data_IF_338103133305
#
_entry.id   IF_338103133305
#
_cell.length_a   1.000
_cell.length_b   1.000
_cell.length_c   1.000
_cell.angle_alpha   90.00
_cell.angle_beta   90.00
_cell.angle_gamma   90.00
#
_symmetry.space_group_name_H-M   'P 1'
#
loop_
_entity.id
_entity.type
_entity.pdbx_description
1 polymer ?
#
# COMPACT_ATOMS: atom_id res chain seq x y z
N UNK A 1 65.49 12.41 27.88
CA UNK A 1 64.70 13.57 27.01
C UNK A 1 62.97 12.90 27.29
N UNK A 2 62.53 13.62 27.95
CA UNK A 2 61.34 13.17 28.30
C UNK A 2 60.06 13.94 27.52
N UNK A 3 59.37 13.13 27.38
CA UNK A 3 57.20 13.13 26.61
C UNK A 3 57.74 12.90 25.05
N UNK A 4 56.71 12.94 24.46
CA UNK A 4 55.15 12.90 24.57
C UNK A 4 54.15 12.26 23.67
N UNK A 5 53.49 11.22 24.25
CA UNK A 5 52.15 11.26 23.57
C UNK A 5 51.24 10.07 24.21
N UNK A 6 51.12 10.88 25.34
CA UNK A 6 49.56 11.00 26.10
C UNK A 6 48.28 10.56 25.24
N UNK A 7 48.28 10.18 24.11
CA UNK A 7 46.79 10.12 23.43
C UNK A 7 45.33 9.91 24.57
N UNK A 8 44.85 10.66 25.13
CA UNK A 8 43.75 10.73 25.70
C UNK A 8 42.83 10.01 24.76
N UNK A 9 42.47 8.97 25.35
CA UNK A 9 40.91 8.46 24.86
C UNK A 9 39.42 8.66 25.21
N UNK A 10 39.43 9.57 24.30
CA UNK A 10 38.18 9.98 24.57
C UNK A 10 36.67 8.96 24.51
N UNK A 11 36.17 8.62 25.75
CA UNK A 11 35.95 7.63 25.60
C UNK A 11 33.90 7.54 25.53
N UNK A 12 33.69 7.52 24.24
CA UNK A 12 32.17 8.09 23.85
C UNK A 12 31.16 7.24 25.48
N UNK A 13 30.13 8.24 25.88
CA UNK A 13 29.55 7.68 26.79
C UNK A 13 28.83 6.59 25.91
N UNK A 14 28.20 5.62 27.35
CA UNK A 14 27.60 4.35 26.67
C UNK A 14 26.12 5.06 26.96
N UNK A 15 25.59 5.00 25.35
CA UNK A 15 24.24 5.49 25.04
C UNK A 15 23.21 4.72 26.12
N UNK A 16 22.26 5.24 26.70
CA UNK A 16 21.68 4.15 27.80
C UNK A 16 20.24 3.99 26.65
N UNK A 17 20.46 2.86 25.76
CA UNK A 17 19.73 2.72 24.63
C UNK A 17 18.06 1.98 25.63
N UNK A 18 17.62 2.70 27.14
CA UNK A 18 16.50 2.04 27.31
C UNK A 18 15.22 1.93 26.25
N UNK A 19 14.47 1.20 26.17
CA UNK A 19 13.62 0.83 25.14
C UNK A 19 12.75 1.25 24.34
N UNK A 20 13.37 1.91 23.33
CA UNK A 20 12.94 2.92 22.31
C UNK A 20 11.59 2.03 21.55
N UNK A 21 10.42 2.56 22.31
CA UNK A 21 8.81 2.26 21.48
C UNK A 21 9.24 3.21 20.27
N UNK A 22 9.81 2.21 18.90
CA UNK A 22 9.46 2.70 17.85
C UNK A 22 8.23 2.05 16.98
N UNK A 23 7.34 3.01 17.11
CA UNK A 23 5.96 2.62 16.27
C UNK A 23 6.14 1.80 15.09
N UNK A 24 5.24 0.67 14.48
CA UNK A 24 5.11 0.47 13.02
C UNK A 24 5.21 1.43 12.27
N UNK A 25 6.09 0.98 10.81
CA UNK A 25 6.23 1.55 9.89
C UNK A 25 5.41 0.91 8.93
N UNK A 26 4.78 2.02 8.58
CA UNK A 26 4.49 1.53 6.69
C UNK A 26 5.75 1.07 5.81
N UNK A 27 5.09 -0.20 4.93
CA UNK A 27 5.93 -1.24 4.24
C UNK A 27 5.96 0.12 2.65
N UNK A 28 4.58 0.56 2.56
CA UNK A 28 4.33 1.11 1.10
C UNK A 28 4.13 2.72 1.98
N UNK A 29 4.68 4.15 0.98
CA UNK A 29 4.36 5.43 0.97
C UNK A 29 3.11 5.79 1.26
N UNK A 30 2.50 6.17 2.82
CA UNK A 30 1.37 6.88 3.25
C UNK A 30 0.43 7.91 2.77
N UNK A 31 0.65 8.28 1.13
CA UNK A 31 -0.06 8.78 0.12
C UNK A 31 -1.16 8.98 0.53
N UNK A 32 -1.55 10.28 0.68
CA UNK A 32 -3.38 10.98 0.85
C UNK A 32 -3.60 10.79 -0.99
N UNK A 33 -4.87 10.30 -0.18
CA UNK A 33 -5.59 9.82 -1.51
C UNK A 33 -6.43 11.55 -1.73
N UNK A 34 -6.14 11.93 -3.09
CA UNK A 34 -6.59 12.90 -3.94
C UNK A 34 -7.92 12.82 -3.95
N UNK A 35 -8.76 14.80 -3.43
CA UNK A 35 -10.46 14.79 -3.95
C UNK A 35 -11.23 13.61 -3.10
N UNK A 36 -10.94 13.00 -1.92
CA UNK A 36 -11.94 12.22 -0.61
C UNK A 36 -12.69 13.43 -0.75
N UNK A 37 -14.27 13.28 -1.25
CA UNK A 37 -15.11 13.79 -0.52
C UNK A 37 -15.44 15.11 -1.27
N UNK A 38 -15.56 14.80 -2.66
CA UNK A 38 -15.19 15.55 -3.63
C UNK A 38 -15.77 15.01 -4.99
N UNK A 39 -16.22 15.16 -5.82
CA UNK A 39 -16.92 15.12 -7.17
C UNK A 39 -15.43 14.65 -8.35
N UNK A 40 -14.45 14.82 -7.97
CA UNK A 40 -13.36 14.82 -8.69
C UNK A 40 -12.46 13.70 -7.63
N UNK A 41 -12.70 13.11 -6.72
CA UNK A 41 -12.13 11.82 -6.23
C UNK A 41 -11.49 11.00 -7.38
N UNK A 42 -9.87 10.84 -6.59
CA UNK A 42 -9.19 9.95 -7.87
C UNK A 42 -9.94 8.31 -7.42
N UNK A 43 -9.62 7.11 -8.20
CA UNK A 43 -10.05 6.14 -8.31
C UNK A 43 -8.76 5.16 -7.59
N UNK A 44 -8.80 4.17 -7.26
CA UNK A 44 -7.85 2.97 -6.69
C UNK A 44 -6.60 2.62 -8.22
N UNK A 45 -7.35 2.70 -9.02
CA UNK A 45 -5.73 2.44 -10.27
C UNK A 45 -5.49 3.50 -10.02
N UNK A 46 -5.94 5.00 -10.07
CA UNK A 46 -4.49 5.96 -10.19
C UNK A 46 -4.04 6.24 -9.28
N UNK A 47 -4.51 5.94 -7.28
CA UNK A 47 -3.46 6.06 -6.41
C UNK A 47 -2.35 4.81 -6.55
N UNK A 48 -2.81 3.60 -7.09
CA UNK A 48 -1.84 2.40 -7.73
C UNK A 48 -0.48 3.04 -8.40
N UNK A 49 -1.25 4.05 -9.59
CA UNK A 49 -0.11 4.56 -10.40
C UNK A 49 0.51 5.19 -9.15
N UNK A 50 0.29 6.67 -8.91
CA UNK A 50 0.74 6.92 -7.95
C UNK A 50 1.68 6.49 -7.17
N UNK A 51 1.46 5.83 -6.27
CA UNK A 51 1.97 4.77 -5.43
C UNK A 51 3.32 3.82 -5.84
N UNK A 52 3.12 3.21 -7.02
CA UNK A 52 3.94 2.94 -7.61
C UNK A 52 5.19 3.75 -8.03
N UNK A 53 4.46 4.59 -8.67
CA UNK A 53 5.52 6.40 -8.69
C UNK A 53 6.62 6.49 -7.53
N UNK A 54 6.27 6.72 -6.47
CA UNK A 54 6.42 7.17 -5.31
C UNK A 54 7.74 6.43 -5.03
N UNK A 55 7.21 5.07 -5.01
CA UNK A 55 8.17 3.74 -5.22
C UNK A 55 9.48 3.60 -6.27
N UNK A 56 9.47 4.26 -7.28
CA UNK A 56 9.92 4.15 -8.19
C UNK A 56 9.79 2.99 -9.10
N UNK A 57 8.87 2.54 -9.38
CA UNK A 57 8.71 1.15 -9.68
C UNK A 57 7.25 0.92 -10.47
N UNK A 58 7.71 0.08 -11.27
CA UNK A 58 6.24 0.03 -12.58
C UNK A 58 5.33 -0.75 -11.54
N UNK A 59 3.89 0.09 -11.84
CA UNK A 59 2.58 -1.18 -11.97
C UNK A 59 2.28 -2.14 -11.51
N UNK A 60 3.11 -2.75 -12.51
CA UNK A 60 2.48 -4.78 -12.58
C UNK A 60 3.89 -5.50 -11.73
N UNK A 61 5.08 -4.33 -10.99
CA UNK A 61 6.09 -4.92 -10.02
C UNK A 61 5.35 -4.47 -8.94
N UNK A 62 4.82 -3.53 -8.81
CA UNK A 62 3.76 -3.03 -7.33
C UNK A 62 2.93 -3.94 -7.01
N UNK A 63 1.86 -4.53 -8.14
CA UNK A 63 0.77 -5.92 -7.76
C UNK A 63 1.73 -6.75 -7.79
N UNK A 64 2.37 -7.47 -8.72
CA UNK A 64 3.35 -8.88 -8.37
C UNK A 64 3.24 -9.00 -7.24
N UNK A 65 5.34 -8.48 -7.20
CA UNK A 65 5.64 -8.91 -6.26
C UNK A 65 5.49 -7.85 -4.92
N UNK A 66 4.53 -7.08 -4.79
CA UNK A 66 4.33 -6.44 -3.35
C UNK A 66 3.05 -6.45 -2.70
N UNK A 67 1.85 -6.34 -3.71
CA UNK A 67 0.63 -6.84 -2.94
C UNK A 67 0.48 -8.58 -3.20
N UNK A 68 0.36 -8.98 -4.60
CA UNK A 68 0.23 -10.28 -4.45
C UNK A 68 0.77 -11.21 -3.46
N UNK A 69 2.21 -10.97 -2.70
CA UNK A 69 2.06 -12.08 -1.47
C UNK A 69 1.67 -11.63 -0.13
N UNK A 70 1.04 -10.44 -0.30
CA UNK A 70 0.83 -10.07 0.91
C UNK A 70 -1.13 -9.97 1.02
N UNK A 71 -1.80 -10.26 -0.16
CA UNK A 71 -2.92 -10.51 -0.32
C UNK A 71 -3.63 -11.91 -0.29
N UNK A 72 -4.57 -11.82 0.17
CA UNK A 72 -4.98 -13.46 0.94
C UNK A 72 -5.31 -14.27 -0.45
N UNK A 73 -5.87 -13.53 -1.58
CA UNK A 73 -6.06 -14.02 -2.62
C UNK A 73 -5.04 -13.50 -3.95
N UNK A 74 -4.10 -14.28 -3.82
CA UNK A 74 -2.61 -14.26 -4.87
C UNK A 74 -3.02 -14.53 -6.19
N UNK A 75 -3.64 -15.08 -6.03
CA UNK A 75 -4.15 -15.18 -7.72
C UNK A 75 -4.59 -14.20 -8.44
N UNK A 76 -5.00 -13.32 -8.29
CA UNK A 76 -5.62 -12.01 -8.80
C UNK A 76 -4.52 -10.99 -9.44
N UNK A 77 -2.90 -11.66 -8.86
CA UNK A 77 -1.88 -11.00 -8.90
C UNK A 77 -1.34 -11.82 -10.12
N UNK A 78 -2.00 -12.96 -10.31
CA UNK A 78 -0.65 -13.93 -11.12
C UNK A 78 -1.28 -13.39 -12.90
N UNK A 79 0.17 -13.22 -13.63
CA UNK A 79 -0.10 -13.17 -14.94
C UNK A 79 -0.84 -13.76 -16.00
N UNK A 80 -1.03 -15.07 -15.23
CA UNK A 80 -1.77 -16.32 -16.44
C UNK A 80 -3.10 -16.13 -16.30
N UNK A 81 -3.72 -15.45 -15.24
CA UNK A 81 -5.14 -15.46 -14.94
C UNK A 81 -5.84 -13.85 -15.34
N UNK A 82 -4.74 -13.09 -16.11
CA UNK A 82 -5.34 -11.41 -16.53
C UNK A 82 -6.10 -11.78 -18.16
N UNK A 83 -5.45 -12.48 -18.82
CA UNK A 83 -5.91 -12.47 -20.34
C UNK A 83 -6.91 -13.56 -20.94
N UNK A 84 -7.53 -14.08 -20.03
CA UNK A 84 -8.54 -15.24 -20.03
C UNK A 84 -9.70 -15.23 -19.71
N UNK A 85 -9.69 -14.25 -18.04
CA UNK A 85 -10.74 -14.65 -17.32
C UNK A 85 -11.87 -13.37 -17.21
N UNK A 86 -12.99 -13.52 -17.58
CA UNK A 86 -14.43 -12.64 -17.50
C UNK A 86 -14.16 -11.94 -16.52
N UNK A 87 -13.57 -12.72 -15.56
CA UNK A 87 -13.74 -11.74 -13.91
C UNK A 87 -12.00 -11.78 -13.54
N UNK A 88 -11.27 -10.83 -14.32
CA UNK A 88 -10.26 -10.23 -14.71
C UNK A 88 -10.00 -9.24 -13.11
N UNK A 89 -9.34 -8.85 -12.17
CA UNK A 89 -9.33 -7.93 -11.43
C UNK A 89 -9.76 -6.23 -11.74
N UNK A 90 -9.25 -6.08 -13.53
CA UNK A 90 -8.96 -4.66 -13.65
C UNK A 90 -10.62 -4.20 -14.26
N UNK A 91 -11.47 -5.62 -14.13
CA UNK A 91 -13.08 -4.96 -14.27
C UNK A 91 -13.94 -4.41 -12.91
N UNK A 92 -13.09 -4.85 -11.88
CA UNK A 92 -13.46 -4.95 -10.17
C UNK A 92 -13.06 -4.33 -9.86
N UNK A 93 -11.51 -3.97 -9.88
CA UNK A 93 -10.61 -3.31 -8.61
C UNK A 93 -11.61 -1.95 -7.84
N UNK A 94 -12.20 -1.38 -9.26
CA UNK A 94 -12.74 0.02 -8.59
C UNK A 94 -14.32 -0.32 -7.76
N UNK A 95 -14.76 -1.46 -8.27
CA UNK A 95 -16.20 -1.30 -7.85
C UNK A 95 -16.43 -1.65 -6.20
N UNK A 96 -17.44 -2.49 -5.70
CA UNK A 96 -17.88 -2.93 -4.30
C UNK A 96 -17.93 -3.83 -3.87
N UNK A 97 -17.15 -5.09 -5.05
CA UNK A 97 -17.04 -6.74 -4.73
C UNK A 97 -15.80 -6.76 -3.78
N UNK A 98 -15.84 -8.16 -3.98
CA UNK A 98 -14.58 -9.08 -3.33
C UNK A 98 -13.12 -8.89 -3.70
N UNK A 99 -13.34 -8.61 -4.62
CA UNK A 99 -11.86 -8.06 -5.81
C UNK A 99 -11.27 -6.52 -5.32
N UNK A 100 -12.19 -5.52 -5.59
CA UNK A 100 -12.29 -4.45 -4.51
C UNK A 100 -11.28 -4.56 -3.17
N UNK A 101 -12.40 -5.21 -2.57
CA UNK A 101 -12.08 -4.96 -0.69
C UNK A 101 -10.79 -5.65 -0.17
N UNK A 102 -10.72 -6.75 -1.86
CA UNK A 102 -9.23 -7.54 -1.09
C UNK A 102 -7.79 -6.47 -1.65
N UNK A 103 -7.99 -5.53 -2.45
CA UNK A 103 -6.96 -4.87 -2.85
C UNK A 103 -7.17 -3.82 -1.77
N UNK A 104 -8.23 -3.11 -1.27
CA UNK A 104 -8.26 -1.93 -0.34
C UNK A 104 -7.68 -2.49 0.81
N UNK A 105 -7.85 -3.82 1.70
CA UNK A 105 -7.48 -4.19 2.71
C UNK A 105 -6.02 -4.20 2.65
N UNK A 106 -5.36 -4.56 1.33
CA UNK A 106 -4.08 -4.85 1.22
C UNK A 106 -3.59 -3.69 1.27
N UNK A 107 -3.82 -2.42 0.23
CA UNK A 107 -3.23 -1.24 0.45
C UNK A 107 -2.97 -0.89 1.87
N UNK A 108 -4.20 -0.72 2.41
CA UNK A 108 -4.66 -0.17 3.69
C UNK A 108 -3.76 -0.93 4.90
N UNK A 109 -3.38 -2.01 5.22
CA UNK A 109 -2.18 -2.79 5.72
C UNK A 109 -1.25 -2.16 5.26
N UNK A 110 -0.43 -2.02 4.31
CA UNK A 110 0.96 -1.93 3.62
C UNK A 110 0.88 -0.65 3.78
N UNK A 111 0.21 0.41 4.00
CA UNK A 111 0.26 2.10 3.95
C UNK A 111 -0.48 2.64 5.30
N UNK A 112 -0.57 1.87 6.16
CA UNK A 112 -1.38 1.95 7.32
C UNK A 112 -1.98 3.25 7.04
N UNK A 113 -2.82 3.01 6.60
CA UNK A 113 -4.46 3.67 5.99
C UNK A 113 -5.78 2.81 6.27
N UNK A 114 -6.64 4.13 6.33
CA UNK A 114 -8.17 3.23 6.75
C UNK A 114 -9.03 3.99 5.62
N UNK A 115 -8.77 4.85 4.42
CA UNK A 115 -9.55 5.72 3.68
C UNK A 115 -9.42 5.36 2.44
N UNK A 116 -8.81 4.26 2.36
CA UNK A 116 -8.26 3.87 0.36
C UNK A 116 -9.79 3.03 0.17
N UNK A 117 -11.01 2.62 1.01
CA UNK A 117 -12.00 2.10 0.58
C UNK A 117 -12.62 3.53 -0.03
N UNK A 118 -12.69 4.63 0.26
CA UNK A 118 -13.65 5.70 -0.32
C UNK A 118 -13.06 5.53 -2.15
N UNK A 119 -11.92 5.08 -2.83
CA UNK A 119 -11.30 5.37 -3.64
C UNK A 119 -12.03 3.85 -4.88
N UNK A 120 -13.38 3.04 -4.29
CA UNK A 120 -14.01 2.23 -4.50
C UNK A 120 -15.10 2.73 -4.52
N UNK A 121 -16.62 1.86 -5.11
CA UNK A 121 -17.26 1.49 -4.19
C UNK A 121 -17.46 0.63 -3.42
N UNK A 122 -16.64 0.16 -2.39
CA UNK A 122 -16.77 -0.89 -1.15
C UNK A 122 -17.57 -0.14 -0.41
N UNK A 123 -17.99 0.57 -0.43
CA UNK A 123 -18.76 1.67 0.74
C UNK A 123 -20.16 1.32 0.77
N UNK A 124 -20.57 1.57 -0.57
CA UNK A 124 -21.84 1.22 -1.18
C UNK A 124 -22.24 -0.84 -1.44
N UNK A 125 -21.97 -1.33 -0.91
CA UNK A 125 -21.95 -2.83 -0.60
C UNK A 125 -23.00 -2.93 0.09
N UNK A 126 -24.20 -3.50 -0.67
CA UNK A 126 -25.47 -4.34 0.31
C UNK A 126 -26.45 -2.81 -0.27
N UNK A 127 -26.34 -1.68 -0.76
CA UNK A 127 -26.90 -0.23 -1.10
C UNK A 127 -27.40 -0.60 -2.52
N UNK A 128 -26.53 -1.15 -3.40
CA UNK A 128 -26.02 -1.22 -4.94
C UNK A 128 -26.73 -2.37 -5.33
N UNK A 129 -27.76 -2.89 -5.82
CA UNK A 129 -28.66 -4.27 -6.21
C UNK A 129 -26.75 -5.23 -7.04
N UNK A 130 -27.01 -5.95 -7.16
CA UNK A 130 -26.25 -7.30 -7.99
C UNK A 130 -25.72 -6.79 -9.73
N UNK A 131 -26.64 -6.03 -9.70
CA UNK A 131 -27.05 -6.04 -11.23
C UNK A 131 -26.21 -4.88 -11.78
N UNK A 132 -25.47 -5.28 -12.81
CA UNK A 132 -24.26 -4.34 -13.69
C UNK A 132 -24.67 -2.63 -13.39
N UNK A 133 -24.15 -2.33 -12.85
CA UNK A 133 -24.18 -0.58 -13.46
C UNK A 133 -23.37 -0.63 -14.23
N UNK A 134 -24.49 -0.23 -15.57
CA UNK A 134 -23.77 -0.40 -16.93
C UNK A 134 -22.18 -1.30 -17.07
#
# INVERSE_FOLDING_TARGET
MSNVYNKKRISFGTWNLTEINVPERSKLHSLEPIGVGTEVVESLTSYIGRLAESHNITTGVLLKNILGPQSNKKYLFEVKNQTKNPNSFRDYINNYGVIAREFVLTIEQLTLRNDIQYLTLVPWNGFVGKRRLL
#
